data_IF_355467771216
#
_entry.id   IF_355467771216
#
_cell.length_a   1.000
_cell.length_b   1.000
_cell.length_c   1.000
_cell.angle_alpha   90.00
_cell.angle_beta   90.00
_cell.angle_gamma   90.00
#
_symmetry.space_group_name_H-M   'P 1'
#
loop_
_entity.id
_entity.type
_entity.pdbx_description
1 polymer ?
#
# COMPACT_ATOMS: atom_id res chain seq x y z
N UNK A 1 8.52 -14.19 9.34
CA UNK A 1 10.08 -14.32 9.71
C UNK A 1 10.42 -13.84 10.92
N UNK A 2 11.64 -14.79 11.18
CA UNK A 2 11.46 -14.81 12.63
C UNK A 2 12.64 -14.11 13.19
N UNK A 3 12.61 -12.63 12.72
CA UNK A 3 13.60 -11.69 13.13
C UNK A 3 13.41 -10.64 12.10
N UNK A 4 13.90 -9.13 12.44
CA UNK A 4 14.05 -8.29 11.66
C UNK A 4 14.83 -8.36 10.81
N UNK A 5 14.42 -7.30 9.69
CA UNK A 5 15.16 -7.38 8.38
C UNK A 5 17.19 -6.87 8.85
N UNK A 6 17.78 -7.72 8.26
CA UNK A 6 18.90 -7.03 8.44
C UNK A 6 19.35 -5.19 7.96
N UNK A 7 20.48 -5.44 8.40
CA UNK A 7 20.71 -3.81 8.57
C UNK A 7 19.51 -2.63 8.49
N UNK A 8 18.17 -2.67 9.36
CA UNK A 8 17.66 -1.64 9.57
C UNK A 8 17.15 -1.48 10.86
N UNK A 9 18.47 -1.68 11.82
CA UNK A 9 18.53 -1.26 13.14
C UNK A 9 17.39 -1.92 14.31
N UNK A 10 17.15 -3.28 13.84
CA UNK A 10 16.50 -4.24 14.56
C UNK A 10 14.91 -3.38 14.49
N UNK A 11 14.89 -2.54 13.64
CA UNK A 11 13.19 -1.80 13.78
C UNK A 11 11.84 -3.13 13.41
N UNK A 12 11.68 -2.62 14.43
CA UNK A 12 9.98 -3.26 14.66
C UNK A 12 8.66 -2.88 13.40
N UNK A 13 8.72 -2.05 12.38
CA UNK A 13 8.73 -1.86 11.28
C UNK A 13 9.01 -1.16 10.54
N UNK A 14 9.24 -1.24 8.82
CA UNK A 14 9.42 -0.34 7.69
C UNK A 14 9.01 -0.20 6.99
N UNK A 15 9.18 0.94 6.16
CA UNK A 15 9.20 1.41 4.60
C UNK A 15 10.84 1.22 3.85
N UNK A 16 10.83 0.42 3.03
CA UNK A 16 12.35 0.22 2.26
C UNK A 16 11.53 1.03 0.24
N UNK A 17 11.91 1.78 -0.47
CA UNK A 17 11.24 1.82 -1.71
C UNK A 17 12.83 1.57 -2.32
N UNK A 18 12.71 0.39 -3.28
CA UNK A 18 13.72 0.08 -4.15
C UNK A 18 13.76 1.27 -5.68
N UNK A 19 14.69 1.90 -5.98
CA UNK A 19 14.00 3.11 -6.90
C UNK A 19 14.67 2.22 -8.28
N UNK A 20 13.31 2.22 -9.57
CA UNK A 20 13.23 1.62 -10.49
C UNK A 20 14.90 1.65 -11.07
N UNK A 21 15.24 2.74 -11.17
CA UNK A 21 16.38 3.01 -11.65
C UNK A 21 17.79 1.96 -11.27
N UNK A 22 17.66 1.46 -10.02
CA UNK A 22 18.81 0.54 -9.73
C UNK A 22 18.43 -0.53 -9.95
N UNK A 23 17.35 -1.16 -10.38
CA UNK A 23 17.08 -2.10 -10.64
C UNK A 23 17.26 -2.67 -11.57
N UNK A 24 17.03 -1.61 -12.70
CA UNK A 24 16.63 -1.82 -14.55
C UNK A 24 15.50 -1.93 -14.70
N UNK A 25 14.59 -1.34 -13.96
CA UNK A 25 13.74 -1.63 -14.11
C UNK A 25 12.43 0.03 -15.08
N UNK A 26 10.67 -0.67 -15.06
CA UNK A 26 10.34 0.45 -15.26
C UNK A 26 9.34 1.08 -14.05
N UNK A 27 9.39 0.03 -12.82
CA UNK A 27 8.82 0.50 -11.75
C UNK A 27 9.21 0.45 -10.29
N UNK A 28 9.27 1.06 -9.59
CA UNK A 28 9.77 0.89 -8.23
C UNK A 28 9.16 -0.64 -7.57
N UNK A 29 10.22 -0.71 -6.87
CA UNK A 29 9.44 -1.80 -5.92
C UNK A 29 9.26 -1.35 -4.76
N UNK A 30 9.12 -1.76 -3.87
CA UNK A 30 8.36 -1.35 -1.99
C UNK A 30 8.60 -2.70 -1.15
N UNK A 31 8.87 -2.94 -0.29
CA UNK A 31 9.34 -3.61 1.03
C UNK A 31 8.68 -2.60 2.41
N UNK A 32 7.73 -3.03 2.77
CA UNK A 32 6.88 -2.96 4.06
C UNK A 32 7.00 -4.11 4.85
N UNK A 33 7.29 -4.09 6.40
CA UNK A 33 7.96 -4.59 7.34
C UNK A 33 7.29 -3.83 8.34
N UNK A 34 6.00 -5.39 9.09
CA UNK A 34 5.71 -4.88 10.52
C UNK A 34 5.55 -6.26 11.34
N UNK A 35 5.51 -6.54 12.66
CA UNK A 35 5.81 -6.93 13.58
C UNK A 35 4.50 -7.12 14.19
N UNK A 36 4.80 -8.27 15.78
CA UNK A 36 3.73 -8.04 17.21
C UNK A 36 3.50 -6.56 17.49
N UNK A 37 4.80 -5.70 17.38
CA UNK A 37 4.54 -4.50 18.15
C UNK A 37 3.08 -3.38 17.27
N UNK A 38 2.51 -4.49 15.97
CA UNK A 38 1.45 -3.80 15.70
C UNK A 38 0.09 -4.42 15.59
N UNK A 39 0.59 -5.34 16.09
CA UNK A 39 -0.42 -6.46 16.84
C UNK A 39 -1.12 -7.55 15.88
N UNK A 40 -0.31 -7.52 15.03
CA UNK A 40 -0.61 -8.71 13.11
C UNK A 40 0.09 -10.03 13.38
N UNK A 41 1.22 -10.36 14.44
CA UNK A 41 1.62 -10.92 14.73
C UNK A 41 1.82 -12.03 15.79
N UNK A 42 2.28 -13.16 16.27
CA UNK A 42 2.81 -13.23 17.25
C UNK A 42 4.09 -12.78 17.92
N UNK A 43 4.23 -12.74 18.94
CA UNK A 43 5.67 -12.18 19.45
C UNK A 43 6.51 -12.46 18.80
N UNK A 44 7.54 -11.95 18.55
CA UNK A 44 8.80 -12.10 18.12
C UNK A 44 8.71 -12.84 16.50
N UNK A 45 7.59 -13.10 15.92
CA UNK A 45 7.22 -12.58 14.78
C UNK A 45 7.31 -11.18 13.83
N UNK A 46 7.12 -11.50 12.70
CA UNK A 46 7.94 -10.29 11.64
C UNK A 46 6.74 -10.95 9.92
N UNK A 47 5.77 -9.67 9.25
CA UNK A 47 5.28 -9.84 8.48
C UNK A 47 5.70 -9.08 7.61
N UNK A 48 6.30 -9.04 6.08
CA UNK A 48 6.77 -8.48 5.78
C UNK A 48 5.90 -8.74 3.78
N UNK A 49 5.82 -7.56 3.01
CA UNK A 49 5.13 -7.67 1.97
C UNK A 49 6.05 -7.11 0.60
N UNK A 50 6.29 -7.55 -0.16
CA UNK A 50 7.31 -7.18 -1.48
C UNK A 50 6.44 -7.64 -2.57
N UNK A 51 6.75 -5.90 -3.33
CA UNK A 51 5.50 -5.39 -4.09
C UNK A 51 6.32 -4.55 -4.95
N UNK A 52 5.59 -5.00 -6.15
CA UNK A 52 5.76 -4.22 -7.67
C UNK A 52 4.95 -4.39 -8.79
N UNK A 53 5.15 -3.48 -9.53
CA UNK A 53 4.66 -3.99 -10.85
C UNK A 53 5.09 -4.97 -11.54
N UNK A 54 4.20 -5.82 -12.33
CA UNK A 54 5.14 -6.98 -13.01
C UNK A 54 5.05 -6.42 -14.67
N UNK A 55 6.46 -6.53 -14.41
CA UNK A 55 7.25 -6.28 -16.18
C UNK A 55 7.41 -7.05 -16.96
N UNK A 56 7.50 -8.40 -16.56
CA UNK A 56 7.80 -9.89 -17.47
C UNK A 56 6.97 -10.56 -17.42
N UNK A 57 6.91 -11.86 -17.68
CA UNK A 57 5.88 -13.35 -17.63
C UNK A 57 6.42 -13.80 -16.45
N UNK A 58 7.43 -13.58 -16.02
CA UNK A 58 8.02 -14.58 -14.72
C UNK A 58 8.08 -13.34 -13.13
N UNK A 59 6.81 -12.83 -12.87
CA UNK A 59 6.55 -11.82 -11.82
C UNK A 59 7.33 -12.29 -10.41
N UNK A 60 7.44 -13.87 -10.28
CA UNK A 60 8.18 -13.78 -9.19
C UNK A 60 9.52 -13.72 -9.11
N UNK A 61 10.47 -13.69 -10.11
CA UNK A 61 11.66 -13.00 -10.02
C UNK A 61 12.22 -11.81 -10.14
N UNK A 62 11.12 -11.23 -10.48
CA UNK A 62 11.19 -9.71 -10.39
C UNK A 62 10.96 -9.06 -8.98
N UNK A 63 10.85 -9.91 -8.05
CA UNK A 63 10.65 -9.47 -6.60
C UNK A 63 11.92 -9.82 -5.74
N UNK A 64 12.94 -10.66 -6.36
CA UNK A 64 14.25 -11.30 -5.85
C UNK A 64 14.94 -10.21 -5.21
N UNK A 65 15.32 -9.19 -5.90
CA UNK A 65 15.81 -8.12 -4.94
C UNK A 65 15.38 -7.50 -3.51
N UNK A 66 14.22 -7.71 -3.42
CA UNK A 66 13.29 -6.83 -2.10
C UNK A 66 13.29 -8.07 -1.20
N UNK A 67 13.33 -9.37 -1.70
CA UNK A 67 13.00 -10.77 -0.70
C UNK A 67 14.65 -11.08 -0.07
N UNK A 68 15.70 -10.91 -0.92
CA UNK A 68 17.34 -10.63 -0.68
C UNK A 68 17.19 -9.87 0.15
N UNK A 69 17.12 -8.45 0.45
CA UNK A 69 16.82 -8.02 2.05
C UNK A 69 16.05 -8.61 3.29
N UNK A 70 14.85 -9.84 3.25
CA UNK A 70 14.75 -9.87 4.22
C UNK A 70 15.28 -10.97 5.22
N UNK A 71 16.16 -11.15 4.32
CA UNK A 71 17.29 -12.18 5.44
C UNK A 71 16.45 -13.47 5.55
N UNK A 72 16.47 -14.87 6.03
CA UNK A 72 15.99 -15.71 6.48
C UNK A 72 14.37 -15.84 6.70
N UNK A 73 13.74 -16.25 5.31
CA UNK A 73 12.36 -15.73 5.32
C UNK A 73 11.73 -17.29 6.16
N UNK A 74 11.01 -17.20 6.95
CA UNK A 74 10.21 -18.68 7.43
C UNK A 74 9.24 -19.36 6.62
N UNK A 75 8.34 -18.27 5.52
CA UNK A 75 7.56 -19.31 5.03
C UNK A 75 7.35 -17.74 4.01
N UNK A 76 7.12 -18.54 2.28
CA UNK A 76 6.83 -17.07 1.18
C UNK A 76 5.83 -17.27 0.65
N UNK A 77 4.82 -16.59 0.83
CA UNK A 77 3.20 -16.49 0.29
C UNK A 77 3.32 -15.48 -1.26
N UNK A 78 2.96 -16.08 -2.32
CA UNK A 78 3.29 -15.70 -3.33
C UNK A 78 1.60 -15.15 -4.03
N UNK A 79 1.26 -14.05 -4.80
CA UNK A 79 0.12 -13.83 -5.07
C UNK A 79 0.26 -12.71 -6.44
N UNK A 80 -0.63 -12.88 -7.32
CA UNK A 80 -0.50 -11.20 -8.35
C UNK A 80 -2.13 -11.19 -8.62
N UNK A 81 -2.01 -9.64 -9.39
CA UNK A 81 -3.68 -9.35 -9.06
C UNK A 81 -3.58 -8.67 -10.32
N UNK A 82 -4.54 -8.78 -11.18
CA UNK A 82 -5.35 -7.44 -12.48
C UNK A 82 -5.26 -6.22 -11.78
N UNK A 83 -5.41 -5.10 -11.74
CA UNK A 83 -5.15 -3.85 -11.79
C UNK A 83 -6.56 -3.17 -12.30
N UNK A 84 -7.39 -2.52 -12.24
CA UNK A 84 -8.43 -2.19 -12.90
C UNK A 84 -8.42 -0.56 -12.77
N UNK A 85 -9.14 0.04 -13.78
CA UNK A 85 -9.76 1.54 -13.75
C UNK A 85 -10.67 1.59 -13.93
N UNK A 86 -11.65 2.61 -13.86
CA UNK A 86 -12.94 2.88 -14.19
C UNK A 86 -12.98 3.27 -15.72
N UNK A 87 -13.72 2.69 -16.46
CA UNK A 87 -13.64 3.13 -17.77
C UNK A 87 -15.01 3.85 -18.49
N UNK A 88 -15.90 3.81 -17.24
CA UNK A 88 -17.68 4.64 -17.98
C UNK A 88 -17.67 5.82 -17.46
N UNK A 89 -18.64 6.70 -17.54
CA UNK A 89 -18.72 8.41 -17.56
C UNK A 89 -19.18 8.29 -16.71
N UNK A 90 -18.98 8.88 -15.21
CA UNK A 90 -20.16 8.91 -13.69
C UNK A 90 -21.00 9.62 -14.20
N UNK A 91 -20.80 10.74 -15.02
CA UNK A 91 -22.00 11.71 -15.27
C UNK A 91 -23.07 11.48 -16.31
N UNK A 92 -23.08 10.37 -16.73
CA UNK A 92 -23.70 9.71 -17.70
C UNK A 92 -24.72 8.69 -17.02
N UNK A 93 -24.37 7.49 -16.03
CA UNK A 93 -24.75 6.96 -15.42
C UNK A 93 -25.04 6.88 -13.49
N UNK A 94 -24.15 7.60 -12.98
CA UNK A 94 -24.66 7.68 -11.85
C UNK A 94 -23.76 6.92 -11.41
N UNK A 95 -22.64 6.47 -11.62
CA UNK A 95 -22.05 5.09 -11.33
C UNK A 95 -20.54 4.64 -11.02
N UNK A 96 -19.84 5.15 -10.05
CA UNK A 96 -18.92 5.89 -9.31
C UNK A 96 -17.60 4.63 -8.64
N UNK A 97 -16.90 3.93 -9.63
CA UNK A 97 -15.67 3.20 -9.75
C UNK A 97 -14.96 3.53 -9.21
N UNK A 98 -14.17 2.83 -7.88
CA UNK A 98 -12.41 3.21 -7.54
C UNK A 98 -11.95 2.22 -8.54
N UNK A 99 -10.74 2.78 -8.62
CA UNK A 99 -9.21 2.27 -8.95
C UNK A 99 -8.74 1.35 -8.44
N UNK A 100 -8.12 0.17 -8.41
CA UNK A 100 -7.58 -0.96 -7.84
C UNK A 100 -6.23 -0.72 -7.31
N UNK A 101 -5.94 -0.83 -5.95
CA UNK A 101 -4.88 -0.40 -5.41
C UNK A 101 -3.40 -1.07 -6.20
N UNK A 102 -2.95 0.04 -5.74
CA UNK A 102 -1.36 -0.24 -6.69
C UNK A 102 0.09 -0.86 -6.02
N UNK A 103 0.87 -0.92 -6.57
CA UNK A 103 1.82 -1.50 -5.77
C UNK A 103 2.63 -0.87 -4.52
N UNK A 104 1.87 0.33 -4.54
CA UNK A 104 2.93 1.40 -3.46
C UNK A 104 2.42 0.95 -1.96
N UNK A 105 3.39 1.22 -1.07
CA UNK A 105 2.93 0.63 0.57
C UNK A 105 2.61 1.59 1.75
N UNK A 106 2.13 3.17 0.18
CA UNK A 106 1.46 4.23 1.50
C UNK A 106 0.42 4.39 0.52
N UNK A 107 -0.44 5.36 1.32
CA UNK A 107 -1.74 5.10 0.57
C UNK A 107 -1.76 7.00 -0.15
N UNK A 108 -1.08 7.59 -0.74
CA UNK A 108 -1.21 8.79 -1.37
C UNK A 108 -1.89 8.33 -2.61
N UNK A 109 -1.85 7.19 -3.59
CA UNK A 109 -2.47 7.42 -4.77
C UNK A 109 -4.22 6.78 -4.67
N UNK A 110 -4.38 6.05 -3.54
CA UNK A 110 -5.70 5.99 -3.06
C UNK A 110 -6.49 7.11 -2.25
N UNK A 111 -5.77 7.67 -1.69
CA UNK A 111 -6.17 9.31 -1.16
C UNK A 111 -6.72 10.38 -2.40
N UNK A 112 -6.37 9.99 -3.49
CA UNK A 112 -6.37 10.57 -4.66
C UNK A 112 -7.33 10.06 -5.24
N UNK A 113 -7.64 8.78 -5.54
CA UNK A 113 -8.79 8.34 -6.10
C UNK A 113 -9.84 7.90 -5.30
N UNK A 114 -9.96 8.21 -3.97
CA UNK A 114 -10.86 8.78 -2.69
C UNK A 114 -11.44 10.36 -3.16
N UNK A 115 -10.41 11.00 -3.34
CA UNK A 115 -11.00 12.49 -3.38
C UNK A 115 -11.61 12.97 -4.39
N UNK A 116 -10.84 12.28 -5.69
CA UNK A 116 -11.82 12.19 -7.00
C UNK A 116 -12.92 11.90 -7.22
N UNK A 117 -13.55 10.69 -6.40
CA UNK A 117 -14.77 10.14 -6.58
C UNK A 117 -15.62 10.80 -5.58
N UNK A 118 -14.82 11.53 -4.26
CA UNK A 118 -15.80 12.52 -3.77
C UNK A 118 -16.45 13.52 -4.87
N UNK A 119 -15.42 14.33 -5.02
CA UNK A 119 -15.65 15.47 -6.17
C UNK A 119 -16.66 14.93 -7.27
N UNK A 120 -16.72 13.97 -7.85
CA UNK A 120 -17.45 13.38 -8.61
C UNK A 120 -18.49 13.05 -8.18
N UNK A 121 -18.89 12.76 -7.42
CA UNK A 121 -20.42 12.48 -6.98
C UNK A 121 -20.67 13.75 -6.28
N UNK A 122 -20.48 14.56 -5.26
CA UNK A 122 -20.80 15.63 -4.63
C UNK A 122 -21.35 16.85 -5.38
N UNK A 123 -20.19 17.22 -6.38
CA UNK A 123 -19.72 17.91 -7.41
C UNK A 123 -18.97 18.79 -6.20
N UNK A 124 -18.40 18.72 -5.16
CA UNK A 124 -17.61 19.90 -4.18
C UNK A 124 -16.39 19.30 -4.28
N UNK A 125 -15.03 19.76 -3.94
CA UNK A 125 -13.74 19.95 -3.18
C UNK A 125 -13.95 19.73 -1.67
N UNK A 126 -13.06 18.33 -1.58
CA UNK A 126 -12.97 17.92 0.10
C UNK A 126 -12.24 19.43 0.94
N UNK A 127 -12.83 19.95 1.36
CA UNK A 127 -12.30 20.39 2.56
C UNK A 127 -11.33 19.74 3.92
N UNK A 128 -10.51 20.59 3.76
CA UNK A 128 -9.56 19.51 4.66
C UNK A 128 -9.40 20.77 6.17
N UNK A 129 -9.75 21.88 6.36
CA UNK A 129 -9.79 22.92 6.76
C UNK A 129 -10.34 22.86 8.27
N UNK A 130 -11.58 21.86 7.97
CA UNK A 130 -12.57 22.39 9.03
C UNK A 130 -12.19 21.93 10.41
N UNK A 131 -12.39 23.22 11.43
CA UNK A 131 -12.29 22.93 12.75
C UNK A 131 -13.38 21.81 13.25
N UNK A 132 -13.10 20.62 13.55
CA UNK A 132 -13.18 19.61 14.35
C UNK A 132 -13.64 19.88 15.96
N UNK A 133 -13.63 20.92 16.24
CA UNK A 133 -14.04 21.21 17.69
C UNK A 133 -15.45 21.51 17.43
N UNK A 134 -15.93 21.94 16.66
CA UNK A 134 -17.72 21.53 16.10
C UNK A 134 -18.45 19.60 16.32
N UNK A 135 -17.59 18.93 16.22
CA UNK A 135 -17.93 17.88 15.95
C UNK A 135 -18.09 16.65 17.51
N UNK A 136 -17.32 17.53 18.33
CA UNK A 136 -17.45 16.84 19.37
C UNK A 136 -18.60 16.77 20.35
N UNK A 137 -19.87 17.67 19.83
CA UNK A 137 -21.15 17.46 20.97
C UNK A 137 -22.14 16.88 20.72
N UNK A 138 -21.93 14.83 20.64
CA UNK A 138 -23.51 14.77 20.85
C UNK A 138 -23.01 13.11 21.44
N UNK A 139 -22.72 13.21 22.98
CA UNK A 139 -22.86 12.02 23.86
C UNK A 139 -22.57 12.62 25.32
N UNK A 140 -23.62 12.81 25.99
CA UNK A 140 -24.82 13.24 26.92
C UNK A 140 -25.89 12.52 27.21
N UNK A 141 -25.82 11.40 27.15
CA UNK A 141 -26.99 10.35 27.91
C UNK A 141 -26.64 9.73 28.74
#
# INVERSE_FOLDING_TARGET
>A
MSHPIPNANDSHSIQIILPQKQLGRKSDMYVFCCSYTHNVAPKGKFIAFVSAEAETDNPQSELKPGIDLLGPVDELFFDMYDRYEPVNEPSLDNCFVSSSYDATTHFETTVTDVLNMYTLITGKTVDLSVDLSAASAAEDY
#
